data_IF_072847373934
#
_entry.id   IF_072847373934
#
_cell.length_a   1.000
_cell.length_b   1.000
_cell.length_c   1.000
_cell.angle_alpha   90.00
_cell.angle_beta   90.00
_cell.angle_gamma   90.00
#
_symmetry.space_group_name_H-M   'P 1'
#
loop_
_entity.id
_entity.type
_entity.pdbx_description
1 polymer ?
#
# COMPACT_ATOMS: atom_id res chain seq x y z
N UNK A 1 20.09 -4.01 -5.86
CA UNK A 1 18.70 -3.30 -5.44
C UNK A 1 19.10 -1.77 -5.36
N UNK A 2 18.70 -0.64 -6.04
CA UNK A 2 19.08 0.79 -5.78
C UNK A 2 17.99 1.35 -4.68
N UNK A 3 18.76 1.92 -4.44
CA UNK A 3 17.62 2.86 -3.31
C UNK A 3 17.47 4.35 -3.76
N UNK A 4 16.74 5.06 -3.99
CA UNK A 4 16.64 6.59 -4.49
C UNK A 4 15.99 7.17 -3.23
N UNK A 5 16.31 8.09 -2.56
CA UNK A 5 16.64 8.81 -1.26
C UNK A 5 15.82 10.04 -1.88
N UNK A 6 14.34 10.01 -1.74
CA UNK A 6 12.94 11.15 -2.14
C UNK A 6 12.60 11.69 -0.84
N UNK A 7 12.90 13.43 -0.55
CA UNK A 7 12.34 13.80 0.18
C UNK A 7 11.09 14.84 -0.12
N UNK A 8 10.29 14.70 0.80
CA UNK A 8 9.16 14.94 0.47
C UNK A 8 8.41 16.08 1.23
N UNK A 9 7.76 17.26 1.42
CA UNK A 9 7.80 17.98 2.05
C UNK A 9 6.11 17.89 2.33
N UNK A 10 5.29 17.37 3.35
CA UNK A 10 3.95 16.96 3.26
C UNK A 10 2.85 18.45 3.40
N UNK A 11 3.44 19.85 3.82
CA UNK A 11 3.24 21.00 3.52
C UNK A 11 2.85 21.59 2.76
N UNK A 12 3.71 21.78 1.56
CA UNK A 12 3.85 22.17 0.21
C UNK A 12 3.87 21.30 -0.67
N UNK A 13 2.32 21.57 -1.40
CA UNK A 13 2.17 20.81 -3.03
C UNK A 13 3.17 20.32 -3.83
N UNK A 14 3.87 21.54 -4.16
CA UNK A 14 5.19 21.95 -4.81
C UNK A 14 6.21 21.37 -5.33
N UNK A 15 6.27 20.55 -3.39
CA UNK A 15 7.34 19.53 -3.56
C UNK A 15 7.55 18.26 -3.28
N UNK A 16 5.82 17.66 -3.86
CA UNK A 16 5.51 16.26 -4.30
C UNK A 16 5.93 16.03 -5.91
N UNK A 17 7.16 14.94 -6.27
CA UNK A 17 7.55 14.93 -7.39
C UNK A 17 6.55 14.30 -8.37
N UNK A 18 6.41 14.84 -9.51
CA UNK A 18 5.21 15.24 -10.53
C UNK A 18 5.35 13.74 -10.46
N UNK A 19 3.77 13.32 -10.59
CA UNK A 19 3.74 11.83 -10.96
C UNK A 19 2.98 11.71 -11.74
N UNK A 20 3.69 10.65 -12.64
CA UNK A 20 3.02 10.07 -14.24
C UNK A 20 1.82 9.22 -13.78
N UNK A 21 0.75 9.17 -14.29
CA UNK A 21 -0.25 7.99 -14.76
C UNK A 21 -0.27 7.94 -16.26
N UNK A 22 -0.67 6.92 -15.96
CA UNK A 22 -1.16 6.27 -17.84
C UNK A 22 -2.37 6.52 -17.89
N UNK A 23 -3.12 8.00 -18.68
CA UNK A 23 -4.68 8.03 -18.57
C UNK A 23 -5.51 6.86 -19.38
N UNK A 24 -4.91 6.71 -20.16
CA UNK A 24 -5.85 5.32 -21.41
C UNK A 24 -6.13 4.58 -20.32
N UNK A 25 -4.77 4.05 -19.54
CA UNK A 25 -5.71 2.58 -18.37
C UNK A 25 -6.14 3.01 -17.61
N UNK A 26 -6.06 4.24 -16.93
CA UNK A 26 -6.85 4.77 -15.60
C UNK A 26 -8.61 4.28 -16.68
N UNK A 27 -8.55 5.21 -17.73
CA UNK A 27 -9.95 5.63 -18.27
C UNK A 27 -10.88 4.22 -18.62
N UNK A 28 -9.50 3.27 -19.32
CA UNK A 28 -10.17 1.89 -19.63
C UNK A 28 -10.71 0.83 -18.43
N UNK A 29 -10.13 1.46 -17.15
CA UNK A 29 -10.24 0.17 -16.21
C UNK A 29 -11.86 0.16 -15.80
N UNK A 30 -12.43 -0.79 -15.90
CA UNK A 30 -13.99 -1.19 -15.74
C UNK A 30 -14.37 -1.87 -14.45
N UNK A 31 -15.26 -1.50 -13.94
CA UNK A 31 -16.24 -1.78 -12.54
C UNK A 31 -15.52 -3.67 -12.25
N UNK A 32 -15.38 -4.25 -12.92
CA UNK A 32 -15.22 -5.75 -13.34
C UNK A 32 -13.90 -6.08 -12.42
N UNK A 33 -12.57 -5.47 -13.19
CA UNK A 33 -11.64 -5.31 -12.95
C UNK A 33 -11.04 -4.93 -11.97
N UNK A 34 -11.71 -3.80 -11.49
CA UNK A 34 -11.89 -2.90 -9.79
C UNK A 34 -12.28 -3.97 -9.40
N UNK A 35 -13.05 -4.69 -9.35
CA UNK A 35 -13.85 -5.93 -8.05
C UNK A 35 -13.02 -7.14 -8.01
N UNK A 36 -11.97 -7.23 -9.47
CA UNK A 36 -11.21 -8.31 -9.05
C UNK A 36 -10.17 -8.02 -8.03
N UNK A 37 -9.46 -6.52 -8.25
CA UNK A 37 -8.26 -6.10 -7.29
C UNK A 37 -9.24 -6.07 -6.01
N UNK A 38 -9.85 -5.41 -6.00
CA UNK A 38 -10.50 -5.45 -4.43
C UNK A 38 -10.31 -6.62 -3.56
N UNK A 39 -10.97 -7.54 -4.45
CA UNK A 39 -10.97 -9.05 -3.70
C UNK A 39 -9.77 -9.65 -3.35
N UNK A 40 -8.55 -9.55 -4.02
CA UNK A 40 -6.91 -9.96 -3.71
C UNK A 40 -6.93 -9.01 -3.02
N UNK A 41 -6.71 -7.77 -2.69
CA UNK A 41 -6.41 -6.77 -1.76
C UNK A 41 -6.90 -6.54 -0.99
N UNK A 42 -8.17 -7.55 -0.22
CA UNK A 42 -8.95 -7.72 0.90
C UNK A 42 -8.26 -9.12 0.99
N UNK A 43 -8.12 -10.23 0.49
CA UNK A 43 -7.29 -11.29 0.69
C UNK A 43 -6.10 -11.02 1.24
N UNK A 44 -5.42 -10.20 1.15
CA UNK A 44 -3.97 -9.96 1.07
C UNK A 44 -4.01 -9.42 2.67
N UNK A 45 -4.96 -8.39 3.28
CA UNK A 45 -5.00 -7.76 4.14
C UNK A 45 -5.27 -8.22 5.06
N UNK A 46 -6.26 -9.17 4.94
CA UNK A 46 -6.18 -10.47 5.74
C UNK A 46 -5.52 -11.41 6.61
N UNK A 47 -4.21 -11.54 5.72
CA UNK A 47 -3.59 -12.26 6.13
C UNK A 47 -2.45 -11.70 6.88
N UNK A 48 -2.44 -10.20 6.31
CA UNK A 48 -1.09 -9.28 7.18
C UNK A 48 -2.28 -9.03 8.48
N UNK A 49 -3.17 -8.49 8.60
CA UNK A 49 -4.06 -8.65 9.81
C UNK A 49 -3.47 -9.57 11.05
N UNK A 50 -3.93 -11.23 10.43
CA UNK A 50 -3.11 -12.63 10.90
C UNK A 50 -1.78 -12.25 10.97
N UNK A 51 -0.77 -11.89 10.32
CA UNK A 51 0.69 -12.18 10.95
C UNK A 51 1.02 -10.78 11.77
N UNK A 52 -0.08 -9.82 11.63
CA UNK A 52 0.70 -8.74 12.85
C UNK A 52 -0.07 -9.01 14.53
N UNK A 53 -1.09 -9.79 14.25
CA UNK A 53 -1.47 -10.16 15.18
C UNK A 53 -0.24 -11.27 16.22
N UNK A 54 0.19 -12.00 15.22
CA UNK A 54 1.03 -13.61 15.76
C UNK A 54 2.05 -12.52 15.95
N UNK A 55 2.70 -11.51 15.42
CA UNK A 55 3.85 -10.82 15.70
C UNK A 55 3.59 -9.64 17.37
N UNK A 56 2.88 -9.44 17.34
CA UNK A 56 2.46 -8.81 18.42
C UNK A 56 2.28 -9.84 19.68
N UNK A 57 1.59 -10.53 19.65
CA UNK A 57 1.45 -11.43 20.29
C UNK A 57 2.74 -12.33 21.08
N UNK A 58 3.92 -12.06 20.39
CA UNK A 58 5.16 -12.92 20.47
C UNK A 58 6.05 -11.69 20.94
N UNK A 59 5.75 -10.56 20.58
CA UNK A 59 6.50 -9.08 21.17
C UNK A 59 5.62 -9.12 22.91
N UNK A 60 4.39 -9.32 22.82
CA UNK A 60 4.20 -8.86 24.51
C UNK A 60 4.37 -10.11 25.45
N UNK A 61 4.68 -11.64 24.69
CA UNK A 61 5.53 -12.45 25.24
C UNK A 61 6.92 -12.39 25.98
N UNK A 62 7.60 -11.65 25.06
CA UNK A 62 9.04 -11.48 25.80
C UNK A 62 9.26 -10.40 26.56
N UNK A 63 8.11 -9.63 26.81
CA UNK A 63 8.33 -8.69 27.54
C UNK A 63 7.84 -8.69 28.87
N UNK A 64 7.41 -10.09 29.15
CA UNK A 64 6.60 -10.45 30.63
C UNK A 64 8.09 -11.67 30.78
#
# INVERSE_FOLDING_TARGET
MSTTRIRIQPGDPATYPEGRIDAAKVDGTTEAEIGLQQREDDVEAMQDVARYGREYGRYKRKER
#
